data_IF_588004072506
#
_entry.id   IF_588004072506
#
_cell.length_a   1.000
_cell.length_b   1.000
_cell.length_c   1.000
_cell.angle_alpha   90.00
_cell.angle_beta   90.00
_cell.angle_gamma   90.00
#
_symmetry.space_group_name_H-M   'P 1'
#
loop_
_entity.id
_entity.type
_entity.pdbx_description
1 polymer ?
#
# COMPACT_ATOMS: atom_id res chain seq x y z
N UNK A 1 22.75 -1.52 -46.71
CA UNK A 1 22.81 -0.97 -45.29
C UNK A 1 20.88 -0.65 -44.54
N UNK A 2 20.00 -1.04 -45.30
CA UNK A 2 18.69 -1.30 -44.86
C UNK A 2 18.80 -3.06 -44.32
N UNK A 3 19.46 -3.86 -44.87
CA UNK A 3 18.99 -5.17 -44.53
C UNK A 3 19.54 -5.47 -43.49
N UNK A 4 20.92 -4.73 -43.10
CA UNK A 4 21.53 -4.36 -41.59
C UNK A 4 20.85 -4.18 -40.64
N UNK A 5 20.02 -3.17 -41.09
CA UNK A 5 19.13 -2.30 -39.96
C UNK A 5 17.79 -3.45 -39.51
N UNK A 6 17.42 -4.25 -40.23
CA UNK A 6 16.31 -5.09 -40.04
C UNK A 6 16.63 -6.13 -39.18
N UNK A 7 18.40 -6.58 -39.36
CA UNK A 7 18.83 -7.47 -38.52
C UNK A 7 19.00 -7.36 -37.14
N UNK A 8 18.97 -5.59 -36.89
CA UNK A 8 19.23 -5.22 -35.35
C UNK A 8 18.01 -5.05 -34.85
N UNK A 9 17.11 -4.84 -35.96
CA UNK A 9 15.70 -5.36 -34.69
C UNK A 9 15.03 -6.66 -34.71
N UNK A 10 16.01 -7.40 -34.57
CA UNK A 10 15.65 -8.55 -33.99
C UNK A 10 16.35 -9.19 -32.69
N UNK A 11 16.92 -8.30 -32.04
CA UNK A 11 17.36 -8.69 -30.52
C UNK A 11 15.62 -9.17 -29.75
N UNK A 12 15.87 -10.14 -29.65
CA UNK A 12 14.68 -10.71 -28.89
C UNK A 12 15.07 -9.87 -27.76
N UNK A 13 14.32 -9.53 -26.49
CA UNK A 13 14.27 -8.99 -25.07
C UNK A 13 15.01 -9.43 -24.79
N UNK A 14 16.20 -9.80 -24.17
CA UNK A 14 16.97 -10.56 -22.94
C UNK A 14 16.39 -10.59 -21.59
N UNK A 15 15.08 -10.53 -20.95
CA UNK A 15 15.04 -10.34 -19.84
C UNK A 15 16.60 -10.95 -19.10
N UNK A 16 17.09 -9.36 -18.22
CA UNK A 16 17.75 -9.97 -17.09
C UNK A 16 17.31 -10.53 -15.61
N UNK A 17 17.63 -11.52 -14.88
CA UNK A 17 17.21 -12.11 -14.14
C UNK A 17 15.75 -13.39 -14.57
N UNK A 18 15.69 -14.50 -14.10
CA UNK A 18 14.91 -15.15 -13.57
C UNK A 18 13.13 -14.97 -13.58
N UNK A 19 12.34 -15.42 -14.12
CA UNK A 19 11.06 -14.98 -13.88
C UNK A 19 10.07 -16.00 -13.97
N UNK A 20 8.70 -15.81 -13.33
CA UNK A 20 8.27 -17.14 -12.95
C UNK A 20 6.65 -16.39 -13.21
N UNK A 21 5.66 -17.33 -13.80
CA UNK A 21 4.65 -17.62 -14.09
C UNK A 21 3.49 -18.61 -12.86
N UNK A 22 2.91 -18.01 -11.89
CA UNK A 22 2.66 -18.90 -11.34
C UNK A 22 0.55 -18.60 -11.24
N UNK A 23 0.18 -19.90 -11.32
CA UNK A 23 -1.71 -19.86 -11.10
C UNK A 23 -1.90 -20.14 -9.76
N UNK A 24 -2.91 -19.53 -9.16
CA UNK A 24 -3.23 -19.83 -7.98
C UNK A 24 -4.76 -20.31 -8.09
N UNK A 25 -5.04 -21.56 -8.48
CA UNK A 25 -6.48 -21.93 -8.49
C UNK A 25 -7.12 -22.34 -7.42
N UNK A 26 -8.37 -22.25 -6.95
CA UNK A 26 -9.52 -22.90 -6.10
C UNK A 26 -10.65 -23.01 -6.10
N UNK A 27 -11.19 -24.29 -5.63
CA UNK A 27 -12.40 -24.53 -6.23
C UNK A 27 -13.36 -25.14 -4.91
N UNK A 28 -14.21 -24.95 -4.83
CA UNK A 28 -15.33 -24.83 -3.22
C UNK A 28 -16.25 -25.87 -3.58
N UNK A 29 -16.37 -26.69 -2.94
CA UNK A 29 -17.02 -27.78 -3.06
C UNK A 29 -18.11 -26.71 -1.65
N UNK A 30 -20.04 -26.56 -1.60
CA UNK A 30 -20.44 -26.66 -0.94
C UNK A 30 -21.42 -25.24 -1.27
N UNK A 31 -22.21 -24.92 -0.60
CA UNK A 31 -22.86 -23.16 -0.50
C UNK A 31 -21.21 -22.08 -0.08
N UNK A 32 -21.70 -21.34 -1.14
CA UNK A 32 -20.73 -20.28 -1.08
C UNK A 32 -20.92 -18.99 -2.06
N UNK A 33 -20.59 -17.77 -1.20
CA UNK A 33 -21.32 -15.93 -1.69
C UNK A 33 -19.87 -15.95 -2.80
N UNK A 34 -18.69 -16.56 -2.87
CA UNK A 34 -17.81 -16.51 -4.00
C UNK A 34 -18.28 -17.79 -5.18
N UNK A 35 -17.35 -17.45 -6.46
CA UNK A 35 -17.73 -17.88 -7.76
C UNK A 35 -16.81 -19.56 -6.94
N UNK A 36 -17.65 -20.47 -7.70
CA UNK A 36 -17.26 -22.00 -7.26
C UNK A 36 -15.48 -22.29 -7.66
N UNK A 37 -15.52 -21.96 -8.82
CA UNK A 37 -14.03 -22.06 -9.39
C UNK A 37 -13.25 -20.84 -9.38
N UNK A 38 -12.21 -20.15 -8.95
CA UNK A 38 -11.44 -19.37 -9.22
C UNK A 38 -9.90 -19.13 -9.67
N UNK A 39 -9.38 -18.51 -10.71
CA UNK A 39 -7.82 -18.63 -10.77
C UNK A 39 -7.26 -16.91 -10.83
N UNK A 40 -5.78 -16.72 -10.25
CA UNK A 40 -5.48 -15.99 -10.26
C UNK A 40 -3.60 -16.15 -10.95
N UNK A 41 -3.53 -15.16 -12.03
CA UNK A 41 -2.45 -15.40 -12.80
C UNK A 41 -1.48 -14.50 -12.48
N UNK A 42 -0.08 -15.01 -11.51
CA UNK A 42 0.89 -13.74 -11.25
C UNK A 42 2.24 -14.17 -12.19
N UNK A 43 2.51 -12.96 -12.60
CA UNK A 43 4.49 -13.30 -13.04
C UNK A 43 5.05 -12.74 -12.06
N UNK A 44 5.88 -13.36 -11.35
CA UNK A 44 6.65 -12.89 -10.62
C UNK A 44 5.55 -12.85 -8.98
N UNK A 45 5.59 -11.58 -8.60
CA UNK A 45 4.58 -11.05 -7.65
C UNK A 45 3.21 -10.42 -8.20
N UNK A 46 3.24 -9.68 -9.48
CA UNK A 46 2.28 -8.99 -10.10
C UNK A 46 1.26 -9.89 -10.83
N UNK A 47 0.19 -9.40 -10.44
CA UNK A 47 -0.90 -10.06 -10.76
C UNK A 47 -1.23 -9.52 -12.38
N UNK A 48 -1.46 -10.82 -13.21
CA UNK A 48 -1.66 -10.32 -14.63
C UNK A 48 -3.02 -10.88 -15.13
N UNK A 49 -3.43 -12.19 -14.47
CA UNK A 49 -4.61 -12.42 -15.30
C UNK A 49 -5.65 -12.84 -13.91
N UNK A 50 -6.83 -12.77 -14.30
CA UNK A 50 -8.10 -13.75 -13.16
C UNK A 50 -8.88 -14.25 -14.33
N UNK A 51 -9.73 -15.30 -13.33
CA UNK A 51 -10.23 -16.16 -13.90
C UNK A 51 -11.53 -17.02 -12.84
N UNK A 52 -12.58 -16.68 -12.84
CA UNK A 52 -14.16 -17.08 -12.41
C UNK A 52 -15.03 -17.65 -13.37
N UNK A 53 -15.55 -18.79 -12.36
CA UNK A 53 -16.66 -19.84 -12.69
C UNK A 53 -17.98 -18.60 -12.72
N UNK A 54 -18.27 -17.44 -12.61
CA UNK A 54 -19.37 -17.00 -12.98
C UNK A 54 -19.55 -16.05 -14.49
N UNK A 55 -17.94 -15.49 -14.70
CA UNK A 55 -17.95 -15.59 -15.91
C UNK A 55 -17.39 -16.23 -17.08
N UNK A 56 -16.73 -17.38 -16.41
CA UNK A 56 -16.26 -18.45 -17.28
C UNK A 56 -15.21 -17.63 -18.24
N UNK A 57 -14.43 -16.20 -18.28
CA UNK A 57 -13.44 -15.91 -18.57
C UNK A 57 -12.22 -14.81 -18.52
N UNK A 58 -11.20 -15.70 -18.77
CA UNK A 58 -9.98 -15.11 -18.20
C UNK A 58 -9.47 -13.87 -18.53
N UNK A 59 -9.93 -12.65 -17.49
CA UNK A 59 -9.10 -11.32 -17.01
C UNK A 59 -7.96 -11.14 -17.50
N UNK A 60 -7.28 -10.10 -18.48
CA UNK A 60 -6.02 -9.86 -18.53
C UNK A 60 -5.90 -8.32 -17.64
N UNK A 61 -5.09 -8.41 -16.97
CA UNK A 61 -4.78 -7.25 -16.51
C UNK A 61 -3.72 -6.71 -16.68
N UNK A 62 -3.57 -5.89 -18.23
CA UNK A 62 -2.77 -5.01 -19.00
C UNK A 62 -2.77 -4.13 -18.40
N UNK A 63 -1.55 -3.00 -18.21
CA UNK A 63 -1.71 -2.08 -17.94
C UNK A 63 -1.36 -1.33 -19.00
N UNK A 64 -1.45 -2.18 -20.21
CA UNK A 64 -0.87 -1.56 -21.64
C UNK A 64 -2.36 -1.27 -22.65
N UNK A 65 -2.50 -0.37 -22.73
CA UNK A 65 -3.96 -0.15 -23.89
C UNK A 65 -3.71 -1.04 -25.61
N UNK A 66 -3.44 -1.92 -25.24
CA UNK A 66 -2.84 -2.83 -26.56
C UNK A 66 -4.05 -3.59 -26.17
N UNK A 67 -5.22 -3.21 -27.31
CA UNK A 67 -6.47 -4.18 -27.70
C UNK A 67 -5.93 -5.74 -28.30
N UNK A 68 -5.37 -6.20 -28.49
CA UNK A 68 -5.09 -7.54 -28.45
C UNK A 68 -6.02 -8.55 -28.50
N UNK A 69 -6.26 -8.93 -30.01
CA UNK A 69 -7.62 -9.61 -30.48
C UNK A 69 -8.05 -11.08 -29.73
N UNK A 70 -9.59 -10.78 -30.48
CA UNK A 70 -10.55 -11.83 -29.95
C UNK A 70 -9.98 -13.70 -30.68
N UNK A 71 -9.07 -13.82 -30.09
CA UNK A 71 -7.98 -15.04 -30.10
C UNK A 71 -8.75 -16.19 -28.76
N UNK A 72 -9.47 -16.58 -28.55
CA UNK A 72 -9.52 -17.82 -27.50
C UNK A 72 -8.39 -17.91 -26.71
N UNK A 73 -8.15 -16.78 -25.37
CA UNK A 73 -7.21 -16.98 -24.65
C UNK A 73 -6.66 -18.35 -24.16
N UNK A 74 -5.68 -18.26 -24.64
CA UNK A 74 -4.49 -19.44 -23.91
C UNK A 74 -5.06 -19.89 -22.73
N UNK A 75 -4.97 -19.35 -22.18
CA UNK A 75 -5.40 -19.07 -20.02
C UNK A 75 -6.84 -19.97 -20.51
N UNK A 76 -7.93 -19.58 -20.81
CA UNK A 76 -9.22 -19.91 -20.94
C UNK A 76 -8.92 -21.77 -21.13
N UNK A 77 -8.54 -22.25 -22.16
CA UNK A 77 -8.10 -23.71 -22.00
C UNK A 77 -7.16 -24.54 -21.14
N UNK A 78 -6.31 -23.62 -20.63
CA UNK A 78 -5.46 -24.11 -19.35
C UNK A 78 -6.77 -24.17 -18.23
N UNK A 79 -7.26 -23.25 -18.49
CA UNK A 79 -8.19 -23.03 -16.70
C UNK A 79 -9.26 -24.08 -16.92
N UNK A 80 -10.26 -23.93 -18.19
CA UNK A 80 -10.54 -25.38 -18.29
C UNK A 80 -10.39 -26.79 -17.93
N UNK A 81 -8.99 -26.83 -18.23
CA UNK A 81 -8.81 -28.41 -17.94
C UNK A 81 -8.61 -28.19 -15.76
N UNK A 82 -7.43 -27.26 -15.98
CA UNK A 82 -8.02 -26.99 -14.14
C UNK A 82 -9.08 -27.23 -13.65
N UNK A 83 -9.96 -26.93 -14.18
CA UNK A 83 -11.65 -26.24 -13.76
C UNK A 83 -11.90 -28.22 -13.33
N UNK A 84 -11.71 -28.88 -14.18
CA UNK A 84 -12.50 -30.39 -14.38
C UNK A 84 -11.55 -31.20 -13.45
N UNK A 85 -10.14 -31.24 -13.08
CA UNK A 85 -9.14 -32.03 -12.55
C UNK A 85 -9.24 -31.63 -11.35
N UNK A 86 -9.60 -30.50 -10.76
CA UNK A 86 -9.24 -29.73 -9.53
C UNK A 86 -11.02 -29.93 -8.99
N UNK A 87 -12.07 -30.60 -9.45
CA UNK A 87 -13.30 -30.70 -9.55
C UNK A 87 -13.67 -32.05 -9.84
N UNK A 88 -12.57 -32.89 -10.16
CA UNK A 88 -12.91 -34.30 -9.80
C UNK A 88 -11.88 -35.05 -9.01
N UNK A 89 -11.24 -34.41 -8.55
CA UNK A 89 -10.14 -34.34 -7.24
C UNK A 89 -10.96 -34.06 -5.66
N UNK A 90 -11.58 -32.99 -5.85
CA UNK A 90 -12.23 -32.67 -5.05
C UNK A 90 -13.27 -33.91 -4.36
N UNK A 91 -13.98 -34.04 -5.04
CA UNK A 91 -15.49 -34.76 -4.97
C UNK A 91 -14.54 -35.99 -4.57
N UNK A 92 -13.94 -37.04 -5.77
CA UNK A 92 -13.00 -37.83 -4.95
C UNK A 92 -12.49 -38.02 -3.33
N UNK A 93 -11.81 -36.82 -3.21
CA UNK A 93 -11.41 -36.75 -1.43
C UNK A 93 -12.69 -36.25 -0.64
N UNK A 94 -13.52 -35.82 -0.91
CA UNK A 94 -14.95 -35.54 -0.18
C UNK A 94 -15.23 -37.11 0.56
N UNK A 95 -15.57 -37.53 -0.80
CA UNK A 95 -16.32 -39.34 -0.75
C UNK A 95 -15.07 -40.23 -0.28
N UNK A 96 -14.19 -40.36 -0.53
CA UNK A 96 -13.32 -41.21 0.06
C UNK A 96 -12.80 -41.06 1.43
N UNK A 97 -12.97 -39.95 1.97
CA UNK A 97 -13.05 -38.97 3.38
C UNK A 97 -14.32 -39.37 4.13
N UNK A 98 -15.26 -39.27 3.60
CA UNK A 98 -16.52 -39.36 4.44
C UNK A 98 -16.56 -38.57 4.61
N UNK A 99 -16.10 -36.86 3.74
CA UNK A 99 -16.69 -35.96 4.76
C UNK A 99 -18.17 -35.34 4.89
N UNK A 100 -18.86 -34.86 5.63
CA UNK A 100 -20.11 -34.52 5.88
C UNK A 100 -20.34 -33.29 4.56
N UNK A 101 -21.33 -33.19 4.58
CA UNK A 101 -22.46 -31.84 3.71
C UNK A 101 -21.39 -30.73 4.65
N UNK A 102 -21.04 -29.45 3.83
CA UNK A 102 -20.50 -28.40 4.06
C UNK A 102 -19.46 -27.72 3.12
N UNK A 103 -18.59 -27.08 3.26
CA UNK A 103 -17.67 -26.09 2.89
C UNK A 103 -16.09 -27.00 2.62
N UNK A 104 -15.77 -27.34 1.10
CA UNK A 104 -14.18 -27.89 1.56
C UNK A 104 -13.63 -27.17 0.03
N UNK A 105 -12.65 -26.64 0.39
CA UNK A 105 -11.75 -26.05 -0.80
C UNK A 105 -10.51 -26.74 -1.19
N UNK A 106 -10.43 -27.04 -2.60
CA UNK A 106 -9.52 -27.44 -3.12
C UNK A 106 -8.67 -26.58 -4.06
N UNK A 107 -7.29 -26.94 -3.47
CA UNK A 107 -6.34 -25.67 -4.06
C UNK A 107 -5.15 -25.98 -5.00
N UNK A 108 -5.31 -25.21 -6.11
CA UNK A 108 -3.93 -25.90 -7.02
C UNK A 108 -2.85 -24.33 -6.77
N UNK A 109 -1.48 -24.22 -6.96
CA UNK A 109 -0.28 -23.37 -7.22
C UNK A 109 0.14 -24.18 -7.92
N UNK A 110 0.40 -23.65 -9.69
CA UNK A 110 0.72 -24.59 -10.34
C UNK A 110 1.59 -23.43 -11.43
N UNK A 111 2.67 -23.73 -12.19
CA UNK A 111 3.48 -22.45 -12.76
C UNK A 111 4.44 -23.26 -13.46
N UNK A 112 5.45 -22.54 -13.87
CA UNK A 112 6.67 -22.56 -14.68
C UNK A 112 7.78 -21.39 -14.20
N UNK A 113 8.81 -21.84 -14.68
CA UNK A 113 10.10 -20.46 -14.74
C UNK A 113 10.45 -20.05 -15.77
N UNK A 114 11.09 -18.91 -16.27
CA UNK A 114 12.13 -18.61 -17.39
C UNK A 114 13.39 -18.41 -16.99
N UNK A 115 13.84 -19.04 -16.94
CA UNK A 115 15.66 -18.50 -15.97
C UNK A 115 16.76 -17.48 -17.37
N UNK A 116 17.58 -17.21 -16.88
CA UNK A 116 18.29 -16.10 -17.85
C UNK A 116 18.24 -17.05 -19.12
N UNK A 117 18.55 -15.80 -20.31
CA UNK A 117 18.74 -16.20 -21.68
C UNK A 117 18.06 -16.88 -22.08
N UNK A 118 16.61 -16.73 -21.90
CA UNK A 118 15.02 -17.34 -22.41
C UNK A 118 14.82 -18.94 -22.18
N UNK A 119 15.90 -18.99 -21.46
CA UNK A 119 15.83 -20.94 -21.06
C UNK A 119 14.38 -21.24 -20.08
N UNK A 120 13.83 -22.56 -20.15
CA UNK A 120 12.54 -23.23 -19.89
C UNK A 120 13.73 -23.65 -18.40
N UNK A 121 12.79 -23.20 -16.86
CA UNK A 121 13.42 -23.35 -15.86
C UNK A 121 12.53 -24.58 -15.15
N UNK A 122 12.12 -24.79 -13.75
CA UNK A 122 11.04 -25.76 -13.58
C UNK A 122 9.76 -25.36 -13.26
N UNK A 123 8.93 -26.73 -13.78
CA UNK A 123 7.49 -26.53 -13.48
C UNK A 123 7.09 -26.82 -12.54
N UNK A 124 6.16 -26.18 -11.20
CA UNK A 124 5.80 -26.66 -10.20
C UNK A 124 4.59 -26.56 -10.06
N UNK A 125 3.97 -27.75 -9.24
CA UNK A 125 2.40 -28.03 -8.97
C UNK A 125 2.64 -27.99 -7.64
N UNK A 126 1.60 -27.95 -6.86
CA UNK A 126 1.33 -28.26 -5.24
C UNK A 126 -0.27 -27.95 -5.66
N UNK A 127 -1.05 -29.43 -4.36
CA UNK A 127 -2.86 -29.36 -4.43
C UNK A 127 -2.67 -29.62 -3.16
N UNK A 128 -3.81 -28.38 -2.43
CA UNK A 128 -3.81 -29.16 -1.09
C UNK A 128 -5.81 -29.27 -1.14
N UNK A 129 -6.01 -29.83 -0.29
CA UNK A 129 -7.12 -30.15 0.57
C UNK A 129 -7.22 -29.47 1.83
N UNK A 130 -8.77 -28.78 2.05
CA UNK A 130 -8.89 -28.29 3.20
C UNK A 130 -7.65 -27.69 4.03
N UNK A 131 -6.42 -27.27 3.38
CA UNK A 131 -5.53 -26.21 3.74
C UNK A 131 -4.41 -27.44 4.33
N UNK A 132 -4.40 -28.65 3.31
CA UNK A 132 -3.92 -29.95 4.05
C UNK A 132 -2.87 -30.31 2.72
N UNK A 133 -1.80 -29.79 2.45
CA UNK A 133 -1.14 -30.21 1.00
C UNK A 133 -0.98 -32.14 0.75
N UNK A 134 -1.51 -32.41 -0.18
CA UNK A 134 -1.96 -33.50 -0.79
C UNK A 134 -0.90 -34.21 -1.69
N UNK A 135 -0.71 -33.31 -2.95
CA UNK A 135 0.43 -33.64 -4.02
C UNK A 135 1.01 -32.56 -4.23
N UNK A 136 2.15 -32.25 -4.91
CA UNK A 136 2.88 -32.16 -5.11
C UNK A 136 3.80 -32.38 -6.66
N UNK A 137 4.19 -31.97 -7.54
CA UNK A 137 4.88 -32.55 -8.65
C UNK A 137 5.83 -31.13 -8.96
N UNK A 138 7.04 -31.95 -9.52
CA UNK A 138 8.41 -30.97 -10.52
C UNK A 138 8.73 -31.40 -11.54
N UNK A 139 8.70 -30.78 -12.46
CA UNK A 139 9.34 -31.10 -13.85
C UNK A 139 10.12 -30.59 -14.37
N UNK A 140 11.30 -30.85 -14.41
CA UNK A 140 12.82 -30.13 -14.66
C UNK A 140 12.72 -30.73 -16.64
N UNK A 141 12.53 -29.65 -17.37
CA UNK A 141 13.14 -29.44 -18.71
C UNK A 141 13.89 -29.79 -19.74
N UNK A 142 14.93 -29.87 -18.63
CA UNK A 142 16.68 -30.23 -18.63
C UNK A 142 16.55 -31.17 -18.83
N UNK A 143 16.66 -32.23 -17.54
CA UNK A 143 16.85 -33.66 -17.54
C UNK A 143 15.96 -34.48 -18.13
N UNK A 144 14.74 -33.82 -18.00
CA UNK A 144 13.22 -34.42 -18.31
C UNK A 144 13.03 -35.07 -17.09
N UNK A 145 13.43 -34.97 -15.90
CA UNK A 145 12.79 -36.20 -14.68
C UNK A 145 11.49 -35.13 -14.05
N UNK A 146 10.96 -36.11 -13.60
CA UNK A 146 9.29 -35.80 -13.19
C UNK A 146 9.35 -36.13 -11.55
N UNK A 147 9.19 -35.60 -10.84
CA UNK A 147 9.21 -35.48 -9.28
C UNK A 147 8.08 -35.09 -8.71
N UNK A 148 6.95 -36.74 -8.21
CA UNK A 148 5.68 -36.39 -7.92
C UNK A 148 5.55 -37.04 -6.65
N UNK A 149 4.89 -36.35 -5.64
CA UNK A 149 4.51 -36.72 -4.59
C UNK A 149 3.02 -37.13 -4.52
N UNK A 150 2.31 -38.55 -4.07
CA UNK A 150 0.94 -38.54 -3.98
C UNK A 150 0.20 -38.77 -2.79
N UNK A 151 0.18 -37.97 -1.90
CA UNK A 151 -0.02 -38.77 -0.54
C UNK A 151 -1.63 -39.23 -0.44
N UNK A 152 -2.55 -39.04 -0.65
CA UNK A 152 -4.09 -39.35 -0.85
C UNK A 152 -4.98 -40.19 -1.92
N UNK A 153 -4.23 -39.73 -2.51
CA UNK A 153 -5.37 -39.96 -4.27
C UNK A 153 -4.35 -41.34 -4.52
N UNK A 154 -5.03 -42.49 -4.26
CA UNK A 154 -5.18 -44.21 -4.36
C UNK A 154 -3.96 -43.91 -5.72
N UNK A 155 -3.04 -44.45 -5.10
CA UNK A 155 -1.47 -44.22 -6.47
C UNK A 155 -2.28 -44.13 -7.95
N UNK A 156 -2.19 -42.68 -8.73
CA UNK A 156 -2.17 -43.00 -10.35
C UNK A 156 -1.54 -44.43 -10.27
N UNK A 157 -2.34 -45.17 -11.35
CA UNK A 157 -2.06 -45.69 -12.33
C UNK A 157 -0.77 -45.72 -13.08
N UNK A 158 -0.21 -46.30 -13.75
CA UNK A 158 1.13 -46.15 -14.63
C UNK A 158 0.34 -45.45 -16.03
N UNK A 159 -0.43 -45.57 -16.08
CA UNK A 159 -1.43 -44.43 -17.70
C UNK A 159 -1.27 -43.60 -17.33
N UNK A 160 -2.07 -43.11 -16.04
CA UNK A 160 -2.61 -41.90 -15.55
C UNK A 160 -1.29 -40.93 -15.52
N UNK A 161 -0.11 -41.42 -14.99
CA UNK A 161 1.21 -40.62 -14.46
C UNK A 161 1.56 -40.58 -15.99
N UNK A 162 1.97 -41.42 -17.08
CA UNK A 162 2.54 -41.03 -17.91
C UNK A 162 1.35 -40.07 -18.91
N UNK A 163 0.41 -39.94 -18.90
CA UNK A 163 -0.47 -38.87 -19.27
C UNK A 163 -0.29 -37.79 -18.57
N UNK A 164 -0.49 -37.59 -17.32
CA UNK A 164 0.11 -36.40 -16.65
C UNK A 164 1.51 -36.09 -17.06
N UNK A 165 2.42 -36.42 -17.43
CA UNK A 165 4.03 -36.17 -17.70
C UNK A 165 3.84 -35.78 -19.19
N UNK A 166 3.02 -36.26 -19.85
CA UNK A 166 3.07 -35.89 -20.99
C UNK A 166 2.47 -34.88 -21.43
N UNK A 167 1.04 -33.92 -20.35
CA UNK A 167 0.44 -32.85 -20.46
C UNK A 167 1.76 -31.79 -19.90
N UNK A 168 2.20 -31.87 -18.84
CA UNK A 168 3.71 -31.53 -18.74
C UNK A 168 4.39 -30.66 -19.69
N UNK A 169 4.82 -31.85 -20.10
CA UNK A 169 6.48 -31.31 -21.63
C UNK A 169 5.63 -31.05 -22.68
N UNK A 170 4.38 -31.37 -23.19
CA UNK A 170 3.93 -30.79 -24.48
C UNK A 170 2.64 -29.82 -24.28
N UNK A 171 1.90 -30.20 -23.67
CA UNK A 171 1.28 -28.67 -22.87
C UNK A 171 1.27 -27.74 -22.24
N UNK A 172 1.23 -27.72 -21.11
CA UNK A 172 1.57 -26.89 -19.74
C UNK A 172 2.66 -26.01 -19.83
N UNK A 173 3.68 -27.07 -20.12
CA UNK A 173 5.11 -26.12 -20.00
C UNK A 173 5.17 -24.93 -21.57
N UNK A 174 4.91 -25.29 -22.71
CA UNK A 174 4.70 -24.59 -23.80
C UNK A 174 3.96 -23.62 -23.91
N UNK A 175 2.69 -23.38 -23.20
CA UNK A 175 1.72 -22.79 -23.17
C UNK A 175 2.36 -21.64 -21.75
N UNK A 176 2.43 -22.09 -20.95
CA UNK A 176 3.30 -21.27 -19.72
C UNK A 176 4.05 -20.45 -20.03
N UNK A 177 5.23 -20.69 -20.52
CA UNK A 177 6.59 -20.36 -21.56
C UNK A 177 5.73 -19.04 -22.28
N UNK A 178 5.21 -19.62 -23.10
CA UNK A 178 3.78 -18.79 -24.11
C UNK A 178 3.55 -17.16 -23.39
N UNK A 179 2.67 -17.75 -22.50
CA UNK A 179 2.07 -16.40 -21.80
C UNK A 179 3.04 -15.65 -20.93
N UNK A 180 3.99 -16.43 -20.32
CA UNK A 180 5.24 -15.94 -19.40
C UNK A 180 5.73 -14.75 -20.10
N UNK A 181 6.16 -15.14 -21.40
CA UNK A 181 6.88 -13.94 -22.37
C UNK A 181 5.94 -13.04 -22.74
N UNK A 182 4.63 -13.34 -23.41
CA UNK A 182 3.77 -12.32 -23.73
C UNK A 182 3.63 -11.36 -22.53
N UNK A 183 3.83 -12.18 -21.29
CA UNK A 183 3.17 -10.69 -20.34
C UNK A 183 4.50 -10.09 -19.88
N UNK A 184 5.59 -10.68 -19.97
CA UNK A 184 6.89 -10.07 -19.77
C UNK A 184 7.16 -8.88 -20.52
N UNK A 185 6.84 -8.95 -21.89
CA UNK A 185 6.53 -7.78 -22.98
C UNK A 185 5.78 -7.08 -22.92
N UNK A 186 4.51 -7.18 -22.63
CA UNK A 186 3.35 -6.76 -22.34
C UNK A 186 3.04 -5.77 -20.85
N UNK A 187 3.29 -6.03 -19.76
CA UNK A 187 3.46 -5.56 -18.76
C UNK A 187 5.10 -5.30 -18.10
N UNK A 188 5.82 -5.06 -19.25
CA UNK A 188 7.22 -4.67 -18.42
C UNK A 188 7.73 -3.90 -17.52
N UNK A 189 7.12 -2.56 -17.57
CA UNK A 189 7.23 -1.47 -17.18
C UNK A 189 6.55 -2.12 -15.30
N UNK A 190 5.61 -2.73 -15.12
CA UNK A 190 5.24 -3.15 -13.87
C UNK A 190 6.00 -3.98 -13.43
N UNK A 191 6.30 -5.23 -13.99
CA UNK A 191 7.19 -6.69 -13.65
C UNK A 191 8.55 -5.77 -13.16
N UNK A 192 9.19 -5.32 -13.67
CA UNK A 192 10.60 -4.73 -13.95
C UNK A 192 10.53 -3.13 -13.11
N UNK A 193 9.62 -2.60 -12.79
CA UNK A 193 9.74 -1.73 -12.31
C UNK A 193 10.64 -1.77 -10.59
N UNK A 194 11.44 -0.81 -10.20
CA UNK A 194 11.75 -0.72 -8.48
C UNK A 194 11.73 0.37 -8.07
N UNK A 195 11.29 0.46 -7.10
CA UNK A 195 10.58 1.49 -5.97
C UNK A 195 11.28 1.36 -5.04
N UNK A 196 12.25 2.17 -4.63
CA UNK A 196 13.08 2.82 -3.42
C UNK A 196 12.41 2.74 -2.64
N UNK A 197 12.70 1.69 -1.08
CA UNK A 197 12.02 2.02 -0.07
C UNK A 197 11.99 3.09 0.78
N UNK A 198 10.77 3.65 1.48
CA UNK A 198 10.57 4.54 2.51
C UNK A 198 10.66 4.22 3.89
N UNK A 199 11.61 5.05 4.31
CA UNK A 199 12.30 4.53 6.09
C UNK A 199 11.47 5.25 6.95
N UNK A 200 10.76 4.87 8.09
CA UNK A 200 10.46 5.46 9.21
C UNK A 200 11.02 5.01 10.44
N UNK A 201 11.70 5.56 11.24
CA UNK A 201 12.36 5.41 12.57
C UNK A 201 11.34 5.64 13.67
N UNK A 202 10.79 4.91 14.25
CA UNK A 202 9.88 5.37 15.36
C UNK A 202 10.26 4.75 16.81
N UNK A 203 9.87 5.64 17.46
CA UNK A 203 10.22 5.18 19.25
C UNK A 203 9.15 5.67 20.14
N UNK A 204 8.75 4.29 20.69
CA UNK A 204 7.39 4.68 21.45
C UNK A 204 7.72 4.15 22.83
N UNK A 205 7.51 4.69 23.74
CA UNK A 205 7.85 4.17 25.52
C UNK A 205 6.50 3.41 25.64
N UNK A 206 7.17 1.92 26.02
CA UNK A 206 6.17 1.27 26.18
C UNK A 206 6.16 1.25 28.17
N UNK A 207 6.54 1.51 29.15
CA UNK A 207 6.78 1.70 30.22
C UNK A 207 7.53 2.09 30.81
N UNK A 208 7.55 2.66 32.12
CA UNK A 208 8.64 3.72 32.65
C UNK A 208 10.00 3.83 32.73
N UNK A 209 10.38 2.25 32.24
CA UNK A 209 11.65 2.15 32.15
C UNK A 209 12.42 1.41 30.87
N UNK A 210 11.14 1.21 29.75
CA UNK A 210 11.71 0.65 28.68
C UNK A 210 10.81 1.77 27.44
N UNK A 211 11.68 1.22 26.35
CA UNK A 211 11.60 2.36 24.72
C UNK A 211 11.52 1.15 24.04
N UNK A 212 10.59 1.13 22.84
CA UNK A 212 10.00 0.26 21.69
C UNK A 212 10.50 1.36 20.48
N UNK A 213 11.56 0.59 19.98
CA UNK A 213 12.42 1.46 18.91
C UNK A 213 12.00 0.46 17.77
N UNK A 214 11.51 1.07 16.62
CA UNK A 214 10.73 0.35 15.80
C UNK A 214 11.70 1.15 14.36
N UNK A 215 11.65 0.34 13.08
CA UNK A 215 11.82 0.35 12.15
C UNK A 215 11.25 0.10 11.14
N UNK A 216 10.22 0.98 10.65
CA UNK A 216 9.48 0.34 9.55
C UNK A 216 9.84 1.00 8.07
N UNK A 217 10.17 -0.08 6.90
CA UNK A 217 10.07 -0.12 5.69
C UNK A 217 8.91 0.06 4.96
N UNK A 218 8.60 0.63 3.92
CA UNK A 218 7.12 0.91 3.41
C UNK A 218 7.41 1.60 1.87
N UNK A 219 6.72 0.86 0.90
CA UNK A 219 6.90 1.97 0.04
C UNK A 219 7.17 0.93 -1.18
N UNK A 220 8.32 0.14 -0.86
CA UNK A 220 9.40 -0.71 -1.63
C UNK A 220 8.92 -1.77 -2.70
N UNK A 221 9.34 -2.04 -3.91
CA UNK A 221 9.00 -3.19 -4.81
C UNK A 221 10.47 -3.90 -5.86
N UNK A 222 11.13 -4.42 -5.77
CA UNK A 222 10.01 -5.79 -5.62
C UNK A 222 10.17 -6.44 -4.11
N UNK A 223 9.23 -7.25 -4.29
CA UNK A 223 9.16 -8.18 -2.50
C UNK A 223 10.21 -8.33 -1.72
N UNK A 224 10.98 -8.41 -2.27
CA UNK A 224 12.60 -9.78 -1.40
C UNK A 224 13.49 -8.47 -1.21
N UNK A 225 13.58 -8.25 0.31
CA UNK A 225 14.13 -7.35 1.24
C UNK A 225 14.77 -7.86 2.10
N UNK A 226 16.19 -7.30 2.64
CA UNK A 226 16.78 -7.48 3.84
C UNK A 226 16.90 -6.17 4.32
N UNK A 227 16.37 -6.92 5.89
CA UNK A 227 16.10 -5.63 7.01
C UNK A 227 17.04 -6.09 8.42
N UNK A 228 17.87 -5.51 8.72
CA UNK A 228 18.76 -5.78 9.92
C UNK A 228 18.47 -4.42 11.18
N UNK A 229 18.07 -4.75 12.06
CA UNK A 229 18.33 -3.62 13.43
C UNK A 229 19.88 -3.96 13.65
N UNK A 230 20.58 -2.68 13.93
CA UNK A 230 21.32 -2.94 14.73
C UNK A 230 21.62 -2.09 15.92
N UNK A 231 22.14 -2.62 16.86
CA UNK A 231 22.61 -2.06 17.87
C UNK A 231 24.00 -2.02 18.12
N UNK A 232 24.63 -0.98 18.34
CA UNK A 232 25.87 -0.23 18.39
C UNK A 232 27.02 -1.09 17.44
N UNK A 233 27.02 -0.80 16.60
CA UNK A 233 27.51 -1.14 15.07
C UNK A 233 27.34 -2.76 14.91
N UNK A 234 26.41 -3.96 15.57
CA UNK A 234 26.56 -4.85 15.84
C UNK A 234 24.93 -5.39 15.41
N UNK A 235 24.58 -6.35 14.14
CA UNK A 235 22.91 -6.76 14.04
C UNK A 235 22.44 -7.16 15.51
N UNK A 236 21.49 -6.67 15.79
CA UNK A 236 20.82 -7.01 16.92
C UNK A 236 20.32 -8.93 17.03
N UNK A 237 20.66 -9.67 18.12
CA UNK A 237 20.56 -10.74 18.00
C UNK A 237 19.14 -10.99 19.05
N UNK A 238 18.50 -11.55 18.22
CA UNK A 238 17.30 -12.23 18.75
C UNK A 238 16.83 -12.40 19.88
N UNK A 239 16.07 -12.27 20.48
CA UNK A 239 14.88 -12.35 21.96
C UNK A 239 14.15 -10.96 22.37
N UNK A 240 14.68 -9.81 22.10
CA UNK A 240 13.50 -9.15 22.18
C UNK A 240 12.97 -8.12 20.87
N UNK A 241 13.62 -7.94 19.40
CA UNK A 241 13.21 -8.43 18.48
C UNK A 241 11.73 -9.02 17.73
N UNK A 242 10.78 -7.94 17.70
CA UNK A 242 9.59 -8.10 17.45
C UNK A 242 9.11 -7.67 15.76
N UNK A 243 8.53 -8.42 15.24
CA UNK A 243 8.11 -8.27 13.51
C UNK A 243 8.57 -8.65 12.86
N UNK A 244 8.94 -8.58 11.41
CA UNK A 244 9.87 -8.36 10.39
C UNK A 244 8.81 -9.30 9.25
N UNK A 245 7.21 -9.91 9.70
CA UNK A 245 6.75 -9.75 8.39
C UNK A 245 6.50 -8.73 7.27
N UNK A 246 6.44 -9.44 6.58
CA UNK A 246 6.13 -8.50 5.38
C UNK A 246 4.90 -8.36 4.80
N UNK A 247 4.09 -7.28 4.71
CA UNK A 247 2.95 -7.54 4.33
C UNK A 247 3.00 -6.55 2.98
N UNK A 248 1.94 -6.86 2.27
CA UNK A 248 1.61 -5.98 0.93
C UNK A 248 1.11 -4.62 1.20
N UNK A 249 1.06 -3.59 0.36
CA UNK A 249 0.28 -2.46 0.22
C UNK A 249 -0.78 -2.39 -0.94
N UNK A 250 -1.82 -2.07 -0.70
CA UNK A 250 -2.74 -1.52 -1.78
C UNK A 250 -2.27 -0.99 -2.87
N UNK A 251 -1.37 -0.38 -3.66
CA UNK A 251 -0.25 0.31 -4.52
C UNK A 251 0.39 -0.94 -5.03
N UNK A 252 0.42 -2.18 -4.66
CA UNK A 252 1.47 -3.02 -5.51
C UNK A 252 2.57 -2.84 -4.71
N UNK A 253 2.81 -2.16 -3.49
CA UNK A 253 4.29 -2.03 -3.03
C UNK A 253 4.37 -3.11 -1.59
N UNK A 254 4.98 -2.61 -0.98
CA UNK A 254 5.63 -3.87 0.45
C UNK A 254 5.80 -3.15 1.38
N UNK A 255 5.05 -3.66 2.59
CA UNK A 255 6.30 -2.66 3.85
C UNK A 255 6.92 -4.02 4.85
N UNK A 256 7.50 -4.09 5.41
CA UNK A 256 8.41 -4.85 6.65
C UNK A 256 8.38 -3.86 8.17
N UNK A 257 8.22 -4.30 9.31
CA UNK A 257 8.95 -3.71 10.66
C UNK A 257 9.11 -4.66 11.51
N UNK A 258 11.03 -4.15 11.54
CA UNK A 258 11.15 -4.79 12.62
C UNK A 258 11.18 -3.73 14.34
N UNK A 259 11.34 -4.36 15.23
CA UNK A 259 11.28 -3.48 16.76
C UNK A 259 12.30 -4.24 17.19
N UNK A 260 12.16 -3.47 18.31
CA UNK A 260 13.71 -4.19 19.35
C UNK A 260 13.02 -2.77 21.00
N UNK A 261 13.13 -3.73 21.91
CA UNK A 261 12.66 -2.83 23.19
C UNK A 261 13.93 -3.08 24.02
N UNK A 262 14.36 -1.82 24.30
CA UNK A 262 15.22 -1.34 25.17
C UNK A 262 15.22 -1.20 26.66
N UNK A 263 16.21 -0.88 27.72
CA UNK A 263 15.67 -0.25 28.49
C UNK A 263 15.54 1.95 28.48
N UNK A 264 15.34 2.17 29.21
CA UNK A 264 15.71 3.69 28.92
C UNK A 264 16.79 4.18 29.63
N UNK A 265 17.64 3.16 29.96
CA UNK A 265 18.93 3.66 30.65
C UNK A 265 19.97 3.31 29.69
N UNK A 266 19.65 1.88 28.28
CA UNK A 266 20.58 1.82 27.53
C UNK A 266 20.35 2.92 26.18
N UNK A 267 19.25 3.62 25.99
CA UNK A 267 19.12 4.80 25.04
C UNK A 267 19.81 6.04 25.77
N UNK A 268 20.15 5.93 26.92
CA UNK A 268 20.92 7.21 27.34
C UNK A 268 22.39 6.90 26.91
N UNK A 269 22.94 5.71 27.34
CA UNK A 269 24.35 5.26 27.12
C UNK A 269 24.70 5.36 25.96
N UNK A 270 24.08 6.55 24.54
CA UNK A 270 24.49 6.63 23.98
C UNK A 270 24.81 5.35 22.52
N UNK A 271 24.38 4.28 23.15
CA UNK A 271 24.25 3.28 21.68
C UNK A 271 23.42 3.90 20.28
N UNK A 272 24.71 3.64 19.74
CA UNK A 272 23.74 3.98 17.95
C UNK A 272 22.92 2.57 17.30
N UNK A 273 21.54 3.00 17.04
CA UNK A 273 20.74 2.00 16.49
C UNK A 273 21.04 2.60 15.41
N UNK A 274 20.75 1.86 14.69
CA UNK A 274 20.56 1.79 12.85
C UNK A 274 19.47 1.08 12.45
N UNK A 275 19.38 1.27 11.17
CA UNK A 275 18.46 0.14 10.25
C UNK A 275 19.56 0.21 8.85
N UNK A 276 19.54 -1.24 8.82
CA UNK A 276 20.65 -1.57 7.40
C UNK A 276 19.65 -2.42 6.62
N UNK A 277 19.72 -1.81 5.49
CA UNK A 277 18.29 -1.81 4.26
C UNK A 277 18.85 -2.48 3.61
N UNK A 278 18.80 -3.88 2.63
CA UNK A 278 19.29 -4.20 1.02
C UNK A 278 18.34 -4.31 0.55
N UNK A 279 18.40 -3.90 -0.87
CA UNK A 279 16.86 -3.88 -1.84
C UNK A 279 17.23 -4.19 -3.33
N UNK A 280 16.89 -4.27 -3.94
CA UNK A 280 17.34 -4.55 -5.50
C UNK A 280 16.93 -3.38 -6.20
N UNK A 281 16.02 -2.31 -5.43
CA UNK A 281 16.25 -0.90 -5.69
C UNK A 281 17.23 0.24 -5.34
N UNK A 282 17.80 -0.13 -4.30
CA UNK A 282 18.99 0.60 -3.87
C UNK A 282 20.14 0.19 -4.78
N UNK A 283 21.60 1.12 -5.28
CA UNK A 283 22.59 0.94 -5.48
C UNK A 283 23.58 0.27 -4.43
N UNK A 284 23.45 1.05 -3.09
CA UNK A 284 24.28 0.43 -2.14
C UNK A 284 23.43 0.12 -1.27
N UNK A 285 23.36 -0.47 -0.23
CA UNK A 285 23.17 -0.85 1.46
C UNK A 285 22.59 1.07 2.33
N UNK A 286 21.27 1.03 2.01
CA UNK A 286 20.91 1.91 2.87
C UNK A 286 21.32 1.78 4.39
N UNK A 287 22.00 2.80 5.35
CA UNK A 287 21.81 2.95 6.73
C UNK A 287 21.16 4.12 7.11
N UNK A 288 20.54 3.93 8.22
CA UNK A 288 19.57 5.11 8.41
C UNK A 288 20.02 4.71 10.34
N UNK A 289 20.44 6.19 10.45
CA UNK A 289 20.55 5.72 12.21
C UNK A 289 19.59 6.85 12.92
N UNK A 290 19.69 6.54 13.84
CA UNK A 290 18.46 6.98 14.93
C UNK A 290 19.14 8.12 15.51
N UNK A 291 18.81 9.29 15.10
CA UNK A 291 18.95 10.40 15.29
C UNK A 291 18.17 10.66 16.64
N UNK A 292 19.26 10.92 18.08
CA UNK A 292 18.76 11.04 19.46
C UNK A 292 18.20 13.04 19.05
N UNK A 293 17.85 13.25 17.88
CA UNK A 293 17.10 14.53 18.29
C UNK A 293 16.11 14.47 19.30
N UNK A 294 16.45 14.46 20.59
CA UNK A 294 15.66 15.66 21.48
C UNK A 294 14.59 15.48 20.96
N UNK A 295 13.19 15.29 21.16
CA UNK A 295 11.83 15.84 20.52
C UNK A 295 11.70 16.94 22.04
N UNK A 296 12.36 18.11 21.89
CA UNK A 296 12.54 18.99 22.78
C UNK A 296 10.95 19.69 23.12
N UNK A 297 10.30 18.82 24.14
CA UNK A 297 9.12 18.90 24.99
C UNK A 297 9.12 20.17 25.60
N UNK A 298 10.68 21.04 25.90
CA UNK A 298 10.94 22.09 26.02
C UNK A 298 10.33 23.10 25.08
N UNK A 299 10.12 23.04 24.30
CA UNK A 299 9.63 24.51 23.01
C UNK A 299 8.22 25.15 23.50
N UNK A 300 7.44 24.24 24.00
CA UNK A 300 6.13 24.61 24.41
C UNK A 300 5.85 25.02 25.76
N UNK A 301 6.77 25.24 26.71
CA UNK A 301 6.54 25.79 28.11
C UNK A 301 7.35 27.35 27.44
N UNK A 302 8.42 27.78 26.79
CA UNK A 302 8.84 29.03 26.70
C UNK A 302 7.99 29.69 26.32
N UNK A 303 7.39 29.02 25.19
CA UNK A 303 6.58 29.67 24.26
C UNK A 303 5.03 30.49 25.18
N UNK A 304 4.61 29.84 26.16
CA UNK A 304 3.78 30.01 27.18
C UNK A 304 3.68 30.81 27.83
N UNK A 305 5.29 31.15 28.70
CA UNK A 305 6.05 31.79 29.65
C UNK A 305 6.12 32.99 28.75
N UNK A 306 6.68 33.47 27.84
CA UNK A 306 6.81 34.59 27.04
C UNK A 306 5.65 34.98 27.06
N UNK A 307 4.40 34.70 26.55
CA UNK A 307 2.83 35.36 26.11
C UNK A 307 2.30 35.71 27.41
N UNK A 308 2.73 34.67 28.29
CA UNK A 308 2.06 35.32 30.07
C UNK A 308 2.70 37.14 30.26
N UNK A 309 3.72 36.47 30.27
CA UNK A 309 4.68 37.76 30.97
C UNK A 309 4.23 39.33 30.33
N UNK A 310 4.16 38.99 28.75
CA UNK A 310 3.78 40.07 27.71
C UNK A 310 2.26 40.68 28.21
N UNK A 311 1.97 39.60 28.46
CA UNK A 311 -0.24 40.15 28.97
C UNK A 311 0.21 41.07 30.01
N UNK A 312 1.17 39.92 30.95
CA UNK A 312 0.59 41.19 32.48
C UNK A 312 1.40 42.23 32.27
N UNK A 313 2.26 42.46 31.31
CA UNK A 313 2.81 43.81 31.38
C UNK A 313 2.51 44.74 30.76
N UNK A 314 1.68 44.25 29.71
CA UNK A 314 0.29 45.22 29.05
C UNK A 314 -0.81 45.75 30.04
N UNK A 315 -1.28 44.76 31.24
CA UNK A 315 -2.01 44.94 32.03
C UNK A 315 -1.98 46.10 32.95
N UNK A 316 -0.61 46.09 33.77
CA UNK A 316 -0.17 46.81 34.80
C UNK A 316 0.14 47.90 34.08
N UNK A 317 0.68 48.21 33.16
CA UNK A 317 0.84 49.55 32.16
C UNK A 317 -0.57 50.19 31.97
N UNK A 318 -1.21 49.82 31.43
CA UNK A 318 -2.68 50.31 31.23
C UNK A 318 -3.81 50.74 32.54
N UNK A 319 -2.61 49.99 33.90
CA UNK A 319 -3.52 50.55 34.81
C UNK A 319 -3.25 51.82 35.84
N UNK A 320 -1.63 51.96 35.62
CA UNK A 320 -0.82 52.63 35.86
C UNK A 320 -1.14 54.26 35.23
N UNK A 321 -1.33 53.72 33.99
CA UNK A 321 -1.61 54.91 32.98
C UNK A 321 -3.26 55.38 33.33
N UNK A 322 -4.24 54.60 33.54
CA UNK A 322 -5.20 55.23 34.16
C UNK A 322 -5.39 55.35 35.27
N UNK A 323 -4.36 54.85 36.48
CA UNK A 323 -4.16 55.58 37.93
C UNK A 323 -3.35 56.88 37.49
N UNK A 324 -2.74 57.65 36.80
CA UNK A 324 -1.89 58.50 35.92
C UNK A 324 -2.95 59.87 36.14
N UNK A 325 -3.71 58.99 34.84
CA UNK A 325 -5.07 59.76 34.24
C UNK A 325 -6.24 60.38 35.20
N UNK A 326 -6.60 59.68 36.25
CA UNK A 326 -6.95 59.69 37.31
C UNK A 326 -6.68 60.89 38.15
N UNK A 327 -5.11 60.82 38.88
CA UNK A 327 -4.40 61.72 39.54
C UNK A 327 -4.72 63.22 39.07
N UNK A 328 -4.45 63.12 37.40
CA UNK A 328 -4.29 64.47 36.25
C UNK A 328 -5.76 64.83 36.61
N UNK A 329 -7.02 64.31 36.72
CA UNK A 329 -8.53 65.17 36.51
C UNK A 329 -8.79 65.55 38.26
N UNK A 330 -8.35 64.10 39.59
CA UNK A 330 -8.49 65.04 40.57
C UNK A 330 -7.97 66.38 41.12
N UNK A 331 -6.88 67.25 40.03
CA UNK A 331 -5.94 68.20 40.60
C UNK A 331 -6.80 69.55 39.57
N UNK A 332 -7.77 68.96 38.58
CA UNK A 332 -8.00 70.18 37.50
C UNK A 332 -9.57 70.40 38.27
N UNK A 333 -9.73 70.36 38.97
CA UNK A 333 -11.30 70.54 39.45
C UNK A 333 -11.43 72.06 40.88
N UNK A 334 -11.11 73.20 39.98
CA UNK A 334 -10.41 74.08 40.36
C UNK A 334 -10.75 75.69 39.91
N UNK A 335 -11.66 76.39 40.21
CA UNK A 335 -12.29 77.65 39.35
C UNK A 335 -11.76 78.32 37.89
N UNK A 336 -12.76 78.13 37.24
CA UNK A 336 -13.29 78.89 36.12
C UNK A 336 -13.91 80.07 36.52
N UNK A 337 -13.31 81.25 36.10
CA UNK A 337 -14.18 82.62 35.85
C UNK A 337 -13.69 83.64 35.22
N UNK A 338 -14.79 84.03 34.48
CA UNK A 338 -14.71 85.78 33.68
C UNK A 338 -13.86 85.71 32.68
N UNK A 339 -13.87 87.05 31.44
CA UNK A 339 -15.04 87.52 30.62
C UNK A 339 -14.94 88.13 30.05
N UNK A 340 -16.03 87.94 28.67
CA UNK A 340 -16.42 88.81 27.64
C UNK A 340 -15.10 89.44 26.84
N UNK A 341 -15.63 89.45 24.91
CA UNK A 341 -16.99 89.81 24.22
C UNK A 341 -16.31 89.81 22.82
N UNK A 342 -17.50 89.68 22.24
CA UNK A 342 -17.60 89.76 20.57
C UNK A 342 -17.71 90.72 19.92
N UNK A 343 -17.52 91.12 18.71
CA UNK A 343 -18.52 90.29 17.72
C UNK A 343 -17.52 90.77 16.45
N UNK A 344 -18.47 88.96 15.43
CA UNK A 344 -18.63 89.34 13.56
C UNK A 344 -17.50 89.47 12.45
N UNK A 345 -17.53 88.45 11.57
CA UNK A 345 -17.65 88.96 9.95
C UNK A 345 -17.01 87.97 9.25
N UNK A 346 -17.78 87.33 8.35
CA UNK A 346 -17.38 86.91 7.06
C UNK A 346 -16.51 85.66 7.23
N UNK A 347 -16.64 84.37 6.33
CA UNK A 347 -17.59 84.10 5.35
C UNK A 347 -17.63 82.66 5.04
N UNK A 348 -18.72 81.92 4.74
CA UNK A 348 -18.96 81.00 3.78
C UNK A 348 -18.55 79.54 3.78
N UNK A 349 -19.95 78.68 4.22
CA UNK A 349 -20.00 77.49 3.53
C UNK A 349 -19.28 76.39 3.30
N UNK A 350 -19.33 75.44 3.63
CA UNK A 350 -19.99 74.00 4.16
C UNK A 350 -20.48 73.38 2.79
N UNK A 351 -20.69 72.03 2.08
CA UNK A 351 -21.44 71.15 2.86
C UNK A 351 -21.05 69.42 3.43
N UNK A 352 -20.50 68.63 4.52
CA UNK A 352 -21.75 67.94 4.81
C UNK A 352 -22.02 66.67 4.26
N UNK A 353 -21.85 65.75 4.70
CA UNK A 353 -22.78 65.56 6.34
C UNK A 353 -22.29 63.81 6.52
N UNK A 354 -22.21 63.39 7.74
CA UNK A 354 -22.39 62.40 8.45
C UNK A 354 -22.88 61.19 8.22
N UNK A 355 -23.29 60.07 9.17
CA UNK A 355 -23.31 59.68 10.86
C UNK A 355 -23.73 58.23 10.66
N UNK A 356 -23.29 57.48 12.00
CA UNK A 356 -23.63 55.99 12.25
C UNK A 356 -23.46 54.85 11.95
N UNK A 357 -22.46 53.64 12.33
CA UNK A 357 -22.72 52.83 13.95
C UNK A 357 -23.53 52.01 13.24
N UNK A 358 -22.79 50.94 13.59
CA UNK A 358 -22.93 49.51 14.46
C UNK A 358 -22.22 48.19 13.85
N UNK A 359 -21.54 47.56 14.95
CA UNK A 359 -21.60 45.82 14.97
C UNK A 359 -20.86 45.29 14.07
N UNK A 360 -19.41 45.00 14.45
CA UNK A 360 -19.26 43.29 14.99
C UNK A 360 -19.50 42.01 13.71
N UNK A 361 -18.12 41.79 12.78
CA UNK A 361 -17.70 40.28 13.13
C UNK A 361 -17.90 39.67 11.42
N UNK A 362 -16.55 39.66 11.12
CA UNK A 362 -16.58 38.32 10.57
C UNK A 362 -16.81 37.04 9.22
N UNK A 363 -15.84 37.00 8.00
CA UNK A 363 -15.44 35.95 7.63
C UNK A 363 -16.22 35.43 5.90
N UNK A 364 -15.08 35.77 5.04
CA UNK A 364 -15.45 34.54 3.88
C UNK A 364 -16.00 35.27 2.73
N UNK A 365 -14.57 35.66 1.76
CA UNK A 365 -14.44 35.10 0.85
C UNK A 365 -15.53 34.72 -0.04
N UNK A 366 -15.26 35.34 -1.03
CA UNK A 366 -14.89 35.18 -2.85
C UNK A 366 -16.25 33.48 -2.97
N UNK A 367 -17.50 34.29 -4.10
CA UNK A 367 -18.01 33.22 -4.94
C UNK A 367 -18.36 33.72 -6.08
N UNK A 368 -17.58 33.86 -6.89
CA UNK A 368 -18.65 33.80 -8.28
C UNK A 368 -18.18 33.35 -8.96
N UNK A 369 -19.33 33.05 -10.01
CA UNK A 369 -19.41 31.50 -11.50
C UNK A 369 -20.24 30.60 -11.28
N UNK A 370 -21.56 30.56 -12.14
CA UNK A 370 -22.45 29.63 -12.22
C UNK A 370 -23.30 29.43 -11.97
N UNK A 371 -24.27 30.44 -11.83
CA UNK A 371 -26.01 29.99 -12.10
C UNK A 371 -26.66 29.50 -12.65
N UNK A 372 -27.12 28.09 -12.71
CA UNK A 372 -27.58 27.27 -13.64
C UNK A 372 -29.05 27.76 -13.58
N UNK A 373 -29.64 27.25 -15.12
CA UNK A 373 -31.50 28.18 -15.47
C UNK A 373 -32.59 26.94 -14.63
N UNK A 374 -33.60 27.50 -14.51
CA UNK A 374 -35.10 27.03 -14.40
C UNK A 374 -35.40 26.40 -13.46
N UNK A 375 -36.15 27.14 -12.77
CA UNK A 375 -37.94 27.21 -12.11
C UNK A 375 -38.32 25.70 -13.28
N UNK A 376 -39.14 24.70 -13.04
CA UNK A 376 -40.54 24.34 -12.14
C UNK A 376 -40.29 22.76 -11.92
N UNK A 377 -40.62 22.06 -11.05
CA UNK A 377 -41.85 22.03 -10.38
C UNK A 377 -42.25 21.03 -9.16
N UNK A 378 -42.77 21.81 -8.22
CA UNK A 378 -42.94 21.04 -6.91
C UNK A 378 -43.97 19.57 -6.84
N UNK A 379 -43.70 18.34 -6.23
CA UNK A 379 -44.39 17.94 -5.56
C UNK A 379 -44.30 16.27 -5.42
N UNK A 380 -44.37 16.29 -4.12
CA UNK A 380 -44.88 14.84 -3.49
C UNK A 380 -44.12 13.65 -2.82
N UNK A 381 -42.85 13.95 -1.69
CA UNK A 381 -42.55 12.72 -1.03
C UNK A 381 -43.74 12.06 -0.28
N UNK A 382 -43.58 10.72 -0.45
CA UNK A 382 -44.16 9.74 0.48
C UNK A 382 -42.58 9.33 1.41
N UNK A 383 -42.33 9.10 2.53
CA UNK A 383 -41.67 8.05 3.25
C UNK A 383 -42.40 6.69 3.19
N UNK A 384 -41.22 5.56 3.39
CA UNK A 384 -41.36 4.22 3.67
C UNK A 384 -39.94 3.47 3.09
N UNK A 385 -39.84 2.48 3.78
CA UNK A 385 -39.89 1.76 4.63
C UNK A 385 -38.11 1.28 4.97
N UNK A 386 -37.57 1.46 6.10
CA UNK A 386 -36.54 0.67 6.79
C UNK A 386 -37.13 -0.67 7.57
N UNK A 387 -36.44 -2.12 7.19
CA UNK A 387 -36.20 -2.88 7.52
C UNK A 387 -35.38 -3.80 7.21
#
# INVERSE_FOLDING_TARGET
MLILLYLLSCFKAVYAGSHSLMYFATYIIGQTPFPEFSVVGKVDDVQVSYFDSDTWRAVNHSHSDAKHDEKQNDEDVIFGDMYNSLKGHAFYLKNNLNLSDGVHIYQRLAGCELLDNDKPGLVHSWDAFNGEIKEWGIFDPETREHQISLSLIRAWDQPKILYVKFLYENIYLPYCLKILRRNLHMNKNSILRKVKPRVRLLKKAQASHEVQITCLVTGFYPRHINLTLVRGGHPAVDGNITGGDLLPNGDGTYQIRKSLVISVKELHDRHNYSCEINHLSLDNKLDIMFDLVETDLGSSTLSLVTCTCLVVFICVSLIITALIIWKRKSHAAGKFSCCLNTPESHRVITPLHQHKSLLCDALLRNKSAFSNRLIQTCSKVPNELWK
#
